data_IF_185222854028
#
_entry.id   IF_185222854028
#
_cell.length_a   1.000
_cell.length_b   1.000
_cell.length_c   1.000
_cell.angle_alpha   90.00
_cell.angle_beta   90.00
_cell.angle_gamma   90.00
#
_symmetry.space_group_name_H-M   'P 1'
#
loop_
_entity.id
_entity.type
_entity.pdbx_description
1 polymer ?
#
# COMPACT_ATOMS: atom_id res chain seq x y z
N UNK A 1 1.60 14.31 28.53
CA UNK A 1 1.32 14.02 27.15
C UNK A 1 -0.22 13.75 26.64
N UNK A 2 -0.98 14.65 25.86
CA UNK A 2 -1.96 14.00 25.19
C UNK A 2 -1.65 12.93 24.09
N UNK A 3 -2.64 11.92 24.91
CA UNK A 3 -3.24 10.82 23.59
C UNK A 3 -3.98 11.45 22.54
N UNK A 4 -3.61 11.42 21.61
CA UNK A 4 -4.31 12.00 20.64
C UNK A 4 -4.97 11.41 19.47
N UNK A 5 -4.55 10.04 19.62
CA UNK A 5 -4.55 9.25 18.46
C UNK A 5 -4.96 7.92 19.29
N UNK A 6 -5.51 7.33 18.95
CA UNK A 6 -5.52 5.03 19.28
C UNK A 6 -4.94 4.36 18.03
N UNK A 7 -4.96 5.03 16.43
CA UNK A 7 -4.36 4.56 15.72
C UNK A 7 -3.93 4.98 14.84
N UNK A 8 -2.72 4.98 14.18
CA UNK A 8 -2.02 5.59 12.80
C UNK A 8 -1.61 4.38 11.53
N UNK A 9 -2.24 5.64 10.46
CA UNK A 9 -1.84 4.94 9.60
C UNK A 9 -0.72 5.25 9.00
N UNK A 10 0.25 4.49 8.37
CA UNK A 10 1.41 4.50 7.82
C UNK A 10 1.41 3.71 6.69
N UNK A 11 1.99 4.14 5.57
CA UNK A 11 2.15 3.57 3.95
C UNK A 11 3.73 3.22 4.09
N UNK A 12 3.85 1.96 3.80
CA UNK A 12 5.26 1.82 3.92
C UNK A 12 6.10 2.02 2.12
N UNK A 13 5.16 2.44 1.09
CA UNK A 13 5.28 3.05 -0.09
C UNK A 13 5.82 4.55 0.43
N UNK A 14 6.00 4.99 0.97
CA UNK A 14 6.00 6.93 1.25
C UNK A 14 6.85 6.94 2.52
N UNK A 15 6.98 6.44 3.60
CA UNK A 15 7.34 6.78 5.03
C UNK A 15 9.28 6.29 5.05
N UNK A 16 9.58 5.62 3.43
CA UNK A 16 11.12 5.34 3.49
C UNK A 16 10.96 3.71 3.66
N UNK A 17 10.25 3.15 3.21
CA UNK A 17 10.30 1.54 3.31
C UNK A 17 10.03 0.87 4.42
N UNK A 18 10.55 -0.39 4.42
CA UNK A 18 10.76 -1.58 5.99
C UNK A 18 11.01 -0.53 7.30
N UNK A 19 12.35 0.34 6.66
CA UNK A 19 12.80 1.41 8.08
C UNK A 19 12.31 2.35 8.33
N UNK A 20 11.53 2.95 7.63
CA UNK A 20 10.83 3.84 8.04
C UNK A 20 9.21 3.83 8.91
N UNK A 21 9.12 2.93 8.05
CA UNK A 21 7.65 1.85 8.69
C UNK A 21 8.03 1.36 10.23
N UNK A 22 8.67 0.99 10.91
CA UNK A 22 9.48 0.32 12.06
C UNK A 22 9.67 1.21 12.86
N UNK A 23 10.31 2.42 12.13
CA UNK A 23 10.68 3.62 13.62
C UNK A 23 9.31 3.85 13.82
N UNK A 24 8.41 4.26 12.76
CA UNK A 24 7.30 4.93 13.13
C UNK A 24 6.51 3.94 14.04
N UNK A 25 6.38 2.19 13.79
CA UNK A 25 5.81 1.63 14.90
C UNK A 25 6.17 1.40 15.99
N UNK A 26 7.49 1.93 16.50
CA UNK A 26 8.20 1.77 17.49
C UNK A 26 7.72 2.66 18.23
N UNK A 27 7.75 3.56 17.63
CA UNK A 27 7.25 5.47 18.17
C UNK A 27 5.52 5.45 18.47
N UNK A 28 5.08 4.57 18.38
CA UNK A 28 3.66 4.23 18.02
C UNK A 28 3.19 3.28 19.60
N UNK A 29 3.85 2.33 19.04
CA UNK A 29 3.96 1.09 20.21
C UNK A 29 4.54 1.83 22.00
N UNK A 30 5.60 2.58 21.68
CA UNK A 30 5.78 3.50 23.23
C UNK A 30 4.81 4.40 23.69
N UNK A 31 3.62 4.75 22.65
CA UNK A 31 2.24 5.38 23.42
C UNK A 31 1.18 4.82 23.16
N UNK A 32 1.08 3.52 22.86
CA UNK A 32 0.14 2.77 22.86
C UNK A 32 -0.96 3.06 21.89
N UNK A 33 -0.07 3.33 20.78
CA UNK A 33 -0.96 3.94 19.69
C UNK A 33 -1.02 2.50 18.44
N UNK A 34 -2.14 1.91 18.20
CA UNK A 34 -1.99 0.67 17.16
C UNK A 34 -1.74 1.10 15.31
N UNK A 35 -1.01 0.01 15.09
CA UNK A 35 -0.35 0.28 13.35
C UNK A 35 -1.49 0.15 12.37
N UNK A 36 -1.83 0.76 11.39
CA UNK A 36 -2.90 0.29 10.63
C UNK A 36 -2.09 0.60 9.33
N UNK A 37 -1.66 -0.37 8.66
CA UNK A 37 -0.70 0.18 6.98
C UNK A 37 -1.80 0.43 6.16
N UNK A 38 -1.62 1.46 5.52
CA UNK A 38 -2.05 2.62 4.22
C UNK A 38 -1.64 1.86 3.24
N UNK A 39 -2.74 1.02 2.58
CA UNK A 39 -2.30 -0.25 1.47
C UNK A 39 -3.52 0.34 0.29
N UNK A 40 -3.63 1.49 -0.74
CA UNK A 40 -4.82 1.03 -1.89
C UNK A 40 -4.01 0.91 -3.01
N UNK A 41 -2.79 0.32 -3.04
CA UNK A 41 -1.65 0.25 -4.29
C UNK A 41 -1.61 -0.85 -5.07
N UNK A 42 -1.05 -1.47 -4.61
CA UNK A 42 -0.72 -2.77 -5.62
C UNK A 42 -0.39 -3.90 -4.65
N UNK A 43 -0.55 -5.36 -5.67
CA UNK A 43 -0.33 -6.75 -4.91
C UNK A 43 1.50 -6.67 -4.15
N UNK A 44 2.09 -5.87 -4.92
CA UNK A 44 3.74 -5.56 -3.88
C UNK A 44 3.65 -4.76 -3.00
N UNK A 45 2.41 -3.88 -2.93
CA UNK A 45 2.56 -3.16 -1.42
C UNK A 45 1.86 -3.84 -0.46
N UNK A 46 1.16 -4.83 -0.83
CA UNK A 46 0.33 -5.97 0.00
C UNK A 46 1.11 -6.53 0.38
N UNK A 47 1.89 -6.96 -0.26
CA UNK A 47 2.85 -8.47 0.00
C UNK A 47 4.31 -7.69 0.61
N UNK A 48 4.72 -6.03 0.75
CA UNK A 48 5.59 -5.90 2.01
C UNK A 48 4.46 -5.56 3.25
N UNK A 49 3.13 -4.83 2.75
CA UNK A 49 2.68 -4.61 4.37
C UNK A 49 2.38 -6.03 5.14
N UNK A 50 2.21 -7.48 4.71
CA UNK A 50 2.08 -8.60 5.19
C UNK A 50 3.14 -8.75 6.11
N UNK A 51 4.37 -8.70 5.41
CA UNK A 51 5.57 -9.06 6.10
C UNK A 51 5.73 -7.68 7.57
N UNK A 52 5.40 -6.62 6.92
CA UNK A 52 5.37 -5.54 8.02
C UNK A 52 4.77 -6.12 9.08
N UNK A 53 3.37 -6.28 8.65
CA UNK A 53 2.37 -6.92 9.98
C UNK A 53 2.50 -8.08 10.70
N UNK A 54 3.53 -8.87 10.18
CA UNK A 54 3.66 -10.13 10.93
C UNK A 54 5.06 -9.84 11.92
N UNK A 55 5.87 -8.93 11.44
CA UNK A 55 6.60 -8.20 12.38
C UNK A 55 6.72 -7.41 13.12
N UNK A 56 5.38 -6.77 13.38
CA UNK A 56 4.92 -5.68 14.40
C UNK A 56 3.76 -6.16 15.09
N UNK A 57 4.33 -5.56 16.55
CA UNK A 57 3.64 -6.40 17.55
C UNK A 57 2.13 -5.48 17.87
N UNK A 58 2.21 -4.36 17.28
CA UNK A 58 1.14 -3.01 17.56
C UNK A 58 0.58 -3.12 16.63
N UNK A 59 0.72 -4.11 15.61
CA UNK A 59 0.00 -4.11 14.35
C UNK A 59 -1.63 -4.14 14.58
N UNK A 60 -2.81 -3.61 13.94
CA UNK A 60 -4.09 -4.00 14.11
C UNK A 60 -5.13 -4.61 13.25
N UNK A 61 -4.91 -3.66 11.96
CA UNK A 61 -5.47 -4.12 10.71
C UNK A 61 -5.09 -4.18 9.71
N UNK A 62 -5.06 -4.76 8.34
CA UNK A 62 -4.54 -3.99 7.13
C UNK A 62 -5.69 -3.97 6.03
N UNK A 63 -4.85 -3.18 5.77
CA UNK A 63 -5.95 -1.94 4.99
C UNK A 63 -5.88 -3.16 3.29
N UNK A 64 -7.12 -3.82 2.31
CA UNK A 64 -6.53 -4.39 1.89
C UNK A 64 -7.60 -4.18 0.74
N UNK A 65 -7.43 -3.72 -0.75
CA UNK A 65 -7.93 -3.94 -1.54
C UNK A 65 -8.44 -4.90 -2.51
N UNK A 66 -9.62 -4.94 -2.24
CA UNK A 66 -9.77 -6.54 -3.34
C UNK A 66 -9.19 -6.84 -4.42
N UNK A 67 -8.69 -7.79 -4.87
CA UNK A 67 -8.04 -7.78 -6.33
C UNK A 67 -9.29 -8.01 -7.30
N UNK A 68 -9.65 -9.02 -6.87
CA UNK A 68 -10.93 -9.43 -7.72
C UNK A 68 -12.12 -8.51 -7.95
N UNK A 69 -12.13 -7.96 -6.65
CA UNK A 69 -13.66 -7.09 -6.41
C UNK A 69 -13.79 -5.75 -7.40
N UNK A 70 -15.26 -5.84 -7.72
CA UNK A 70 -15.83 -5.11 -8.83
C UNK A 70 -14.81 -3.43 -8.52
N UNK A 71 -14.08 -3.48 -9.43
CA UNK A 71 -12.98 -2.64 -9.87
C UNK A 71 -13.06 -1.26 -9.81
N UNK A 72 -13.30 -0.77 -7.94
CA UNK A 72 -13.28 0.58 -7.58
C UNK A 72 -11.84 1.35 -8.18
N UNK A 73 -10.83 0.25 -7.96
CA UNK A 73 -9.75 0.56 -8.36
C UNK A 73 -8.88 1.02 -9.82
N UNK A 74 -9.54 -0.12 -10.32
CA UNK A 74 -9.49 -0.16 -11.79
C UNK A 74 -10.25 0.68 -12.65
N UNK A 75 -11.60 1.14 -12.01
CA UNK A 75 -12.59 2.41 -12.47
C UNK A 75 -11.88 3.59 -12.51
N UNK A 76 -10.95 3.74 -11.09
CA UNK A 76 -10.09 4.99 -10.81
C UNK A 76 -9.14 5.13 -11.59
N UNK A 77 -8.22 4.16 -11.87
CA UNK A 77 -7.23 3.92 -12.38
C UNK A 77 -7.53 4.43 -14.47
N UNK A 78 -8.68 3.84 -14.74
CA UNK A 78 -9.48 4.28 -16.23
C UNK A 78 -9.93 5.51 -16.06
N UNK A 79 -10.24 5.66 -14.85
CA UNK A 79 -11.00 7.67 -15.05
C UNK A 79 -10.14 8.51 -14.92
N UNK A 80 -8.66 7.92 -14.27
CA UNK A 80 -7.58 9.15 -14.01
C UNK A 80 -6.94 8.97 -15.62
N UNK A 81 -6.84 8.00 -16.33
CA UNK A 81 -5.11 8.08 -17.29
C UNK A 81 -5.83 7.60 -18.77
N UNK A 82 -7.10 7.17 -18.92
CA UNK A 82 -8.48 7.08 -20.29
C UNK A 82 -7.43 6.05 -20.63
N UNK A 83 -7.15 4.89 -19.61
CA UNK A 83 -6.05 3.48 -20.43
C UNK A 83 -7.26 2.49 -19.81
N UNK A 84 -7.28 1.50 -20.45
CA UNK A 84 -7.89 -0.12 -19.66
C UNK A 84 -7.23 -0.12 -18.43
N UNK A 85 -7.82 -0.86 -17.67
CA UNK A 85 -7.24 -1.48 -16.13
C UNK A 85 -7.01 -2.50 -16.67
N UNK A 86 -5.31 -2.46 -15.71
CA UNK A 86 -4.80 -3.67 -15.53
C UNK A 86 -5.44 -5.06 -14.58
N UNK A 87 -5.27 -5.74 -14.52
CA UNK A 87 -5.64 -6.63 -13.10
C UNK A 87 -4.49 -6.66 -12.24
N UNK A 88 -4.59 -6.43 -11.07
CA UNK A 88 -3.25 -6.57 -10.37
C UNK A 88 -2.53 -8.33 -10.06
N UNK A 89 -3.09 -9.41 -11.14
CA UNK A 89 -2.61 -10.54 -11.26
C UNK A 89 -1.89 -10.20 -12.40
N UNK A 90 -1.52 -8.81 -13.47
CA UNK A 90 -1.30 -9.25 -14.40
C UNK A 90 0.47 -8.28 -14.23
N UNK A 91 1.00 -8.28 -12.56
CA UNK A 91 1.46 -8.13 -12.58
C UNK A 91 3.22 -8.45 -11.58
N UNK A 92 2.22 -9.72 -10.97
CA UNK A 92 2.79 -10.69 -10.25
C UNK A 92 2.57 -12.19 -10.55
N UNK A 93 3.52 -13.03 -9.90
CA UNK A 93 3.50 -14.11 -10.05
C UNK A 93 1.96 -15.19 -9.50
N UNK A 94 2.22 -14.38 -8.17
CA UNK A 94 1.19 -15.21 -7.39
C UNK A 94 0.41 -13.60 -6.44
N UNK A 95 -0.90 -13.55 -6.60
CA UNK A 95 -1.44 -12.75 -5.50
C UNK A 95 -1.09 -13.41 -4.53
N UNK A 96 -1.42 -12.18 -2.98
CA UNK A 96 -1.22 -12.03 -2.09
C UNK A 96 -3.13 -12.69 -1.50
N UNK A 97 -2.64 -13.93 -0.86
CA UNK A 97 -4.11 -14.95 -0.49
C UNK A 97 -4.84 -14.55 0.61
N UNK A 98 -5.83 -14.35 0.65
CA UNK A 98 -7.10 -13.86 1.58
C UNK A 98 -7.79 -15.33 1.98
N UNK A 99 -7.97 -15.61 3.18
CA UNK A 99 -8.97 -16.66 3.39
C UNK A 99 -9.34 -16.25 4.63
N UNK A 100 -10.75 -16.85 4.97
CA UNK A 100 -11.36 -16.17 5.90
C UNK A 100 -11.61 -14.96 6.86
N UNK A 101 -11.00 -13.68 6.06
CA UNK A 101 -10.62 -12.44 6.54
C UNK A 101 -9.47 -12.42 7.01
N UNK A 102 -8.64 -12.81 6.94
CA UNK A 102 -6.83 -12.98 7.22
C UNK A 102 -6.22 -13.20 6.19
N UNK A 103 -5.23 -12.49 5.91
CA UNK A 103 -3.95 -12.07 5.03
C UNK A 103 -3.13 -13.62 5.38
N UNK A 104 -2.92 -14.29 4.66
CA UNK A 104 -2.44 -15.28 4.95
C UNK A 104 -0.16 -14.53 4.66
N UNK A 105 -0.09 -14.93 5.58
CA UNK A 105 1.77 -14.51 5.56
C UNK A 105 2.71 -15.80 4.54
N UNK A 106 3.24 -15.49 3.65
CA UNK A 106 4.03 -16.37 2.85
C UNK A 106 5.35 -16.94 3.40
N UNK A 107 5.63 -18.43 3.46
CA UNK A 107 6.52 -19.01 3.28
C UNK A 107 7.72 -18.63 2.19
N UNK A 108 7.50 -18.13 1.30
CA UNK A 108 8.39 -17.57 -0.27
C UNK A 108 9.31 -16.30 0.09
N UNK A 109 10.61 -16.87 0.15
CA UNK A 109 11.59 -15.99 0.27
C UNK A 109 10.93 -14.52 -0.01
N UNK A 110 12.10 -13.23 0.80
CA UNK A 110 11.76 -12.11 0.28
C UNK A 110 10.29 -11.89 0.67
N UNK A 111 9.50 -11.35 -0.04
CA UNK A 111 8.42 -10.61 0.18
C UNK A 111 7.50 -11.37 -0.32
N UNK A 112 7.66 -12.68 -0.54
CA UNK A 112 6.92 -13.38 -0.95
C UNK A 112 5.91 -13.84 -2.20
N UNK A 113 6.58 -12.73 -2.85
CA UNK A 113 5.80 -12.73 -4.70
C UNK A 113 7.18 -12.07 -5.42
N UNK A 114 6.60 -12.60 -6.86
CA UNK A 114 7.78 -11.70 -7.89
C UNK A 114 6.90 -10.66 -9.09
N UNK A 115 7.74 -10.41 -9.75
CA UNK A 115 6.72 -9.66 -10.53
C UNK A 115 6.88 -10.37 -11.97
N UNK A 116 5.98 -10.39 -12.76
CA UNK A 116 6.01 -10.98 -13.84
C UNK A 116 6.78 -10.64 -15.00
N UNK A 117 7.78 -11.64 -15.40
CA UNK A 117 8.51 -11.50 -16.82
C UNK A 117 8.38 -10.56 -17.56
N UNK A 118 9.01 -9.21 -18.14
CA UNK A 118 8.48 -8.53 -18.82
C UNK A 118 7.63 -7.66 -18.45
N UNK A 119 6.97 -7.17 -17.23
CA UNK A 119 5.99 -6.34 -16.87
C UNK A 119 6.26 -4.99 -17.12
N UNK A 120 7.84 -4.73 -17.36
CA UNK A 120 7.98 -3.09 -17.92
C UNK A 120 7.76 -2.61 -18.90
N UNK A 121 7.92 -3.66 -19.57
CA UNK A 121 7.76 -3.81 -21.50
C UNK A 121 6.27 -3.65 -21.38
N UNK A 122 5.51 -4.52 -20.53
CA UNK A 122 3.75 -4.29 -20.92
C UNK A 122 3.55 -3.00 -20.36
N UNK A 123 3.70 -2.65 -19.35
CA UNK A 123 3.51 -1.42 -18.29
C UNK A 123 4.87 -0.56 -17.96
N UNK A 124 5.43 0.20 -19.30
CA UNK A 124 6.29 0.75 -19.25
C UNK A 124 5.77 2.26 -18.51
N UNK A 125 7.40 2.58 -17.58
CA UNK A 125 7.06 4.12 -16.53
C UNK A 125 6.53 4.99 -18.06
N UNK A 126 5.23 5.96 -17.24
CA UNK A 126 5.28 7.25 -17.83
C UNK A 126 5.43 8.07 -16.93
N UNK A 127 6.24 8.96 -17.57
CA UNK A 127 6.33 10.45 -16.14
C UNK A 127 5.32 11.18 -16.41
N UNK A 128 4.53 11.00 -15.21
CA UNK A 128 3.42 12.03 -15.22
C UNK A 128 3.54 13.41 -14.33
N UNK A 129 3.32 14.26 -14.59
CA UNK A 129 3.17 15.43 -13.89
C UNK A 129 2.13 15.87 -12.46
N UNK A 130 2.86 15.37 -11.66
CA UNK A 130 1.85 16.09 -10.27
C UNK A 130 1.40 17.31 -10.55
N UNK A 131 -0.33 17.08 -10.76
CA UNK A 131 -0.86 18.15 -10.48
C UNK A 131 -0.59 19.44 -9.30
N UNK A 132 -0.14 19.72 -8.88
CA UNK A 132 0.11 20.47 -7.46
C UNK A 132 -1.35 21.40 -7.72
N UNK A 133 -2.26 21.45 -6.41
CA UNK A 133 -3.53 22.21 -6.39
C UNK A 133 -3.07 23.69 -5.56
N UNK A 134 -2.93 24.34 -5.71
CA UNK A 134 -2.69 25.68 -5.39
C UNK A 134 -3.91 26.60 -4.65
N UNK A 135 -4.11 27.19 -3.30
CA UNK A 135 -5.00 28.26 -2.75
C UNK A 135 -4.98 29.20 -3.56
N UNK A 136 -5.93 29.90 -3.19
CA UNK A 136 -6.18 31.49 -4.41
C UNK A 136 -5.00 32.56 -3.60
N UNK A 137 -3.85 32.15 -2.67
CA UNK A 137 -2.81 32.84 -2.36
C UNK A 137 -1.61 32.46 -3.05
N UNK A 138 -2.39 31.03 -3.50
CA UNK A 138 -0.77 30.29 -3.93
C UNK A 138 -0.17 29.13 -3.21
N UNK A 139 -0.76 29.06 -2.08
CA UNK A 139 -0.06 28.07 -1.21
C UNK A 139 -0.82 26.56 -1.56
N UNK A 140 0.25 25.69 -1.35
CA UNK A 140 -0.01 23.91 -1.79
C UNK A 140 -1.11 23.89 -1.05
N UNK A 141 -2.45 23.12 -1.87
CA UNK A 141 -3.54 22.66 -0.96
C UNK A 141 -2.53 21.26 -0.85
N UNK A 142 -3.47 20.50 0.54
CA UNK A 142 -3.23 18.77 0.56
C UNK A 142 -4.06 18.10 -0.77
N UNK A 143 -3.96 17.04 -1.04
CA UNK A 143 -4.40 16.37 -2.26
C UNK A 143 -5.31 15.58 -2.08
#
# INVERSE_FOLDING_TARGET
KRQALDYLRVSICVCGGFTGAKKIAAIAEANQIGIIPHNPLSPVATAACIQFDAATPNFTIQEYPDPDGPAAHARFVFERTGKSAFRASDIVNVMPECRDGFLVVPDAPGIGIELVEGVEEKFPFERRKVVTRLTTDGAVMDQ
#
